data_IF_543627076558
#
_entry.id   IF_543627076558
#
_cell.length_a   1.000
_cell.length_b   1.000
_cell.length_c   1.000
_cell.angle_alpha   90.00
_cell.angle_beta   90.00
_cell.angle_gamma   90.00
#
_symmetry.space_group_name_H-M   'P 1'
#
loop_
_entity.id
_entity.type
_entity.pdbx_description
1 polymer ?
#
# COMPACT_ATOMS: atom_id res chain seq x y z
N UNK A 1 -24.89 11.87 19.01
CA UNK A 1 -24.51 10.17 19.15
C UNK A 1 -24.30 10.16 17.83
N UNK A 2 -22.87 9.97 18.02
CA UNK A 2 -21.62 9.41 17.02
C UNK A 2 -21.86 9.95 15.57
N UNK A 3 -20.59 10.75 15.40
CA UNK A 3 -19.98 10.94 14.27
C UNK A 3 -18.99 10.24 13.69
N UNK A 4 -19.77 9.05 13.16
CA UNK A 4 -18.57 7.98 12.00
C UNK A 4 -17.98 8.73 10.92
N UNK A 5 -16.76 9.40 11.44
CA UNK A 5 -15.72 10.25 10.18
C UNK A 5 -15.65 8.87 9.54
N UNK A 6 -15.63 8.51 8.35
CA UNK A 6 -14.69 7.65 7.48
C UNK A 6 -13.11 8.39 7.07
N UNK A 7 -12.54 7.56 8.19
CA UNK A 7 -11.02 8.22 7.41
C UNK A 7 -10.48 7.50 6.46
N UNK A 8 -10.62 8.62 5.12
CA UNK A 8 -10.28 8.23 4.18
C UNK A 8 -8.73 7.35 4.21
N UNK A 9 -8.26 6.85 4.52
CA UNK A 9 -6.41 6.15 4.44
C UNK A 9 -6.59 6.46 2.60
N UNK A 10 -5.05 6.98 3.05
CA UNK A 10 -4.22 7.15 1.54
C UNK A 10 -4.54 6.22 0.99
N UNK A 11 -4.53 5.82 -0.64
CA UNK A 11 -4.36 5.12 -1.15
C UNK A 11 -2.83 3.94 -1.00
N UNK A 12 -3.27 3.19 -0.25
CA UNK A 12 -2.21 2.06 0.28
C UNK A 12 -1.50 1.79 -1.28
N UNK A 13 -0.65 2.29 -2.01
CA UNK A 13 0.16 1.81 -3.22
C UNK A 13 0.62 0.23 -2.87
N UNK A 14 -0.78 -0.25 -4.07
CA UNK A 14 -0.57 -2.02 -3.77
C UNK A 14 1.29 -2.34 -3.87
N UNK A 15 2.38 -1.69 -4.25
CA UNK A 15 3.45 -2.15 -4.47
C UNK A 15 3.80 -1.86 -3.32
N UNK A 16 3.52 -1.81 -2.02
CA UNK A 16 4.01 -1.91 -0.55
C UNK A 16 4.75 -3.33 -0.22
N UNK A 17 4.28 -4.73 -1.06
CA UNK A 17 4.66 -5.88 -0.68
C UNK A 17 6.10 -6.42 -1.21
N UNK A 18 7.15 -5.76 -0.90
CA UNK A 18 8.61 -5.80 -1.09
C UNK A 18 9.24 -5.38 -0.22
N UNK A 19 9.15 -5.67 1.37
CA UNK A 19 8.98 -5.28 2.87
C UNK A 19 9.17 -6.32 3.79
N UNK A 20 10.47 -6.89 4.08
CA UNK A 20 10.66 -7.84 4.78
C UNK A 20 11.10 -7.23 6.10
N UNK A 21 10.66 -7.67 7.14
CA UNK A 21 11.72 -6.49 8.81
C UNK A 21 12.56 -7.59 9.19
N UNK A 22 13.83 -7.26 8.76
CA UNK A 22 15.10 -7.68 8.93
C UNK A 22 15.63 -7.34 10.46
N UNK A 23 15.92 -8.29 11.82
CA UNK A 23 16.50 -7.79 12.14
C UNK A 23 17.83 -7.39 12.53
N UNK A 24 18.40 -6.03 12.22
CA UNK A 24 19.67 -6.03 12.64
C UNK A 24 19.84 -6.41 13.77
N UNK A 25 21.00 -6.67 14.34
CA UNK A 25 21.63 -6.60 15.64
C UNK A 25 23.11 -6.60 15.36
N UNK A 26 22.96 -5.16 15.90
CA UNK A 26 24.24 -4.75 16.10
C UNK A 26 25.13 -4.55 17.53
N UNK A 27 26.18 -4.68 17.85
CA UNK A 27 26.88 -4.92 18.97
C UNK A 27 27.95 -3.77 18.74
N UNK A 28 27.93 -2.84 19.49
CA UNK A 28 28.48 -1.57 19.43
C UNK A 28 30.13 -1.76 19.95
N UNK A 29 31.04 -1.27 19.48
CA UNK A 29 32.84 -1.36 20.41
C UNK A 29 32.46 -0.81 21.39
N UNK A 30 32.95 -0.94 22.49
CA UNK A 30 33.09 -0.42 23.72
C UNK A 30 33.72 0.64 23.65
N UNK A 31 32.62 1.78 23.61
CA UNK A 31 33.04 3.07 23.95
C UNK A 31 32.26 4.12 22.73
N UNK A 32 31.44 3.57 21.99
CA UNK A 32 30.61 4.78 20.95
C UNK A 32 29.12 4.18 20.87
N UNK A 33 28.15 5.22 21.31
CA UNK A 33 26.70 5.30 20.72
C UNK A 33 26.84 4.72 19.18
N UNK A 34 26.07 3.85 18.85
CA UNK A 34 25.90 2.65 17.70
C UNK A 34 24.01 3.55 17.46
N UNK A 35 23.98 4.17 16.23
CA UNK A 35 23.12 4.89 15.84
C UNK A 35 22.96 3.70 14.50
N UNK A 36 21.66 2.99 14.95
CA UNK A 36 20.91 2.04 13.93
C UNK A 36 19.10 2.65 13.82
N UNK A 37 19.25 3.17 12.65
CA UNK A 37 17.44 3.31 12.51
C UNK A 37 17.31 4.67 13.10
N UNK A 38 16.31 4.50 13.71
CA UNK A 38 15.29 5.77 14.97
C UNK A 38 15.55 5.60 15.88
N UNK A 39 16.48 4.47 16.85
CA UNK A 39 17.04 4.51 18.02
C UNK A 39 18.43 4.20 18.61
N UNK A 40 18.50 5.02 19.77
CA UNK A 40 20.36 5.56 19.55
C UNK A 40 20.38 4.56 21.19
N UNK A 41 21.24 3.75 20.58
CA UNK A 41 22.02 2.91 22.11
C UNK A 41 22.53 3.83 23.22
N UNK A 42 22.70 3.17 24.13
CA UNK A 42 23.16 3.53 25.38
C UNK A 42 24.56 2.42 25.54
N UNK A 43 25.48 3.08 25.91
CA UNK A 43 27.06 1.81 26.20
C UNK A 43 26.79 0.52 26.54
N UNK A 44 26.99 -0.47 25.66
CA UNK A 44 26.56 -2.08 26.20
C UNK A 44 25.39 -2.29 25.63
N UNK A 45 24.98 -1.37 25.64
CA UNK A 45 23.11 -1.89 24.80
C UNK A 45 22.89 -2.63 23.49
N UNK A 46 22.40 -3.90 23.54
CA UNK A 46 22.26 -4.67 22.18
C UNK A 46 20.92 -3.78 21.30
N UNK A 47 20.95 -3.34 20.53
CA UNK A 47 19.95 -2.39 19.67
C UNK A 47 19.84 -3.44 18.80
N UNK A 48 18.41 -4.19 18.87
CA UNK A 48 17.69 -4.74 17.91
C UNK A 48 16.49 -3.94 17.13
N UNK A 49 16.87 -3.31 15.90
CA UNK A 49 16.13 -2.95 15.18
C UNK A 49 15.71 -3.50 13.57
N UNK A 50 14.10 -3.12 13.50
CA UNK A 50 13.58 -4.03 12.27
C UNK A 50 13.55 -3.31 11.86
N UNK A 51 14.82 -3.28 10.33
CA UNK A 51 14.70 -2.61 9.23
C UNK A 51 13.78 -2.89 8.12
N UNK A 52 13.21 -2.37 7.34
CA UNK A 52 12.76 -2.54 6.34
C UNK A 52 13.35 -2.85 4.98
N UNK A 53 13.70 -4.04 4.46
CA UNK A 53 14.63 -4.19 3.16
C UNK A 53 13.69 -4.51 2.35
N UNK A 54 14.05 -3.79 0.81
CA UNK A 54 13.62 -3.85 -0.19
C UNK A 54 14.42 -5.72 -1.17
N UNK A 55 13.90 -6.26 -1.65
CA UNK A 55 14.05 -7.46 -2.39
C UNK A 55 13.96 -7.03 -3.93
N UNK A 56 15.32 -7.19 -4.54
CA UNK A 56 15.42 -7.09 -6.00
C UNK A 56 14.77 -7.96 -6.45
N UNK A 57 14.04 -7.21 -7.67
CA UNK A 57 13.47 -8.17 -8.76
C UNK A 57 14.05 -9.21 -9.38
N UNK A 58 13.86 -10.13 -9.58
CA UNK A 58 13.88 -10.95 -10.56
C UNK A 58 14.21 -10.64 -11.83
N UNK A 59 15.32 -10.99 -12.73
CA UNK A 59 15.55 -10.17 -13.95
C UNK A 59 15.72 -10.94 -15.28
N UNK A 60 15.88 -12.93 -14.97
CA UNK A 60 15.62 -13.49 -15.60
C UNK A 60 13.97 -14.06 -16.37
N UNK A 61 14.22 -13.68 -17.52
CA UNK A 61 13.09 -13.80 -18.23
C UNK A 61 12.53 -14.90 -18.44
N UNK A 62 13.54 -16.56 -18.61
CA UNK A 62 12.92 -17.55 -18.74
C UNK A 62 12.01 -18.12 -17.10
N UNK A 63 12.36 -17.77 -16.02
CA UNK A 63 11.63 -17.99 -14.93
C UNK A 63 10.43 -17.28 -15.05
N UNK A 64 10.35 -15.80 -15.34
CA UNK A 64 9.22 -14.86 -15.23
C UNK A 64 7.72 -15.54 -16.26
N UNK A 65 8.13 -15.86 -16.74
CA UNK A 65 7.75 -16.84 -18.12
C UNK A 65 7.11 -18.05 -17.15
N UNK A 66 7.62 -18.82 -16.63
CA UNK A 66 7.51 -20.22 -16.30
C UNK A 66 7.18 -20.30 -14.65
N UNK A 67 7.11 -19.05 -13.92
CA UNK A 67 6.68 -19.16 -12.57
C UNK A 67 6.45 -17.89 -12.32
N UNK A 68 5.69 -17.79 -10.94
CA UNK A 68 5.14 -16.99 -10.19
C UNK A 68 6.27 -16.46 -9.16
N UNK A 69 6.98 -15.47 -9.49
CA UNK A 69 8.07 -14.44 -8.70
C UNK A 69 7.19 -13.35 -7.57
N UNK A 70 7.51 -13.63 -6.97
CA UNK A 70 6.68 -12.68 -5.76
C UNK A 70 5.84 -13.21 -4.79
N UNK A 71 4.62 -14.13 -5.37
CA UNK A 71 3.67 -14.91 -4.28
C UNK A 71 3.94 -15.59 -3.12
N UNK A 72 5.50 -16.35 -2.98
CA UNK A 72 5.94 -16.73 -1.89
C UNK A 72 6.94 -15.61 -1.10
N UNK A 73 6.01 -15.73 0.20
CA UNK A 73 6.96 -14.77 1.11
C UNK A 73 7.58 -15.62 1.93
N UNK A 74 8.17 -16.77 2.45
CA UNK A 74 8.71 -18.03 2.95
C UNK A 74 9.86 -18.14 2.26
N UNK A 75 11.27 -17.72 2.32
CA UNK A 75 12.09 -18.31 1.83
C UNK A 75 12.38 -19.97 1.62
N UNK A 76 11.79 -20.89 2.17
CA UNK A 76 12.27 -22.14 2.13
C UNK A 76 11.30 -22.74 0.83
N UNK A 77 10.12 -21.94 0.48
CA UNK A 77 8.92 -22.58 -0.32
C UNK A 77 9.27 -22.92 -1.81
N UNK A 78 8.83 -23.29 -2.90
CA UNK A 78 9.41 -23.74 -3.92
C UNK A 78 8.82 -22.77 -4.90
N UNK A 79 9.13 -22.05 -5.59
CA UNK A 79 8.29 -21.20 -6.41
C UNK A 79 7.02 -21.78 -7.59
N UNK A 80 6.10 -21.00 -7.30
CA UNK A 80 4.53 -21.72 -7.70
C UNK A 80 4.88 -21.75 -9.43
N UNK A 81 4.71 -22.64 -10.03
CA UNK A 81 4.57 -22.78 -11.67
C UNK A 81 3.14 -22.28 -12.32
N UNK A 82 3.19 -21.89 -13.56
CA UNK A 82 2.50 -21.10 -14.34
C UNK A 82 1.94 -22.59 -15.12
N UNK A 83 0.71 -23.07 -14.80
CA UNK A 83 0.14 -23.60 -15.72
C UNK A 83 -0.17 -23.29 -16.98
N UNK A 84 -0.73 -24.10 -17.54
CA UNK A 84 -1.17 -24.43 -19.16
C UNK A 84 -2.80 -23.98 -18.81
N UNK A 85 -3.30 -23.00 -19.59
CA UNK A 85 -4.15 -22.00 -19.21
C UNK A 85 -5.61 -23.13 -19.21
N UNK A 86 -5.60 -24.23 -19.53
CA UNK A 86 -7.17 -25.38 -19.44
C UNK A 86 -7.32 -25.91 -18.07
N UNK A 87 -5.88 -25.51 -17.20
CA UNK A 87 -5.57 -25.87 -15.64
C UNK A 87 -6.86 -24.53 -14.81
N UNK A 88 -7.21 -23.73 -15.83
CA UNK A 88 -7.61 -22.48 -14.62
C UNK A 88 -8.83 -22.72 -15.28
N UNK A 89 -9.70 -22.07 -14.02
CA UNK A 89 -11.21 -21.60 -14.49
C UNK A 89 -11.58 -20.94 -15.59
N UNK A 90 -12.85 -21.46 -16.49
CA UNK A 90 -13.18 -20.31 -17.25
C UNK A 90 -13.19 -18.63 -17.18
N UNK A 91 -13.72 -18.48 -15.78
CA UNK A 91 -14.01 -17.11 -15.23
C UNK A 91 -12.87 -16.23 -15.59
N UNK A 92 -11.52 -17.05 -14.70
CA UNK A 92 -10.91 -15.93 -15.09
C UNK A 92 -10.22 -15.33 -16.35
N UNK A 93 -10.67 -15.68 -17.43
CA UNK A 93 -10.26 -15.18 -18.82
C UNK A 93 -11.70 -14.45 -19.14
N UNK A 94 -12.95 -14.35 -18.47
CA UNK A 94 -14.21 -13.50 -18.71
C UNK A 94 -14.15 -12.17 -17.93
N UNK A 95 -12.88 -12.33 -16.96
CA UNK A 95 -12.89 -10.98 -16.13
C UNK A 95 -12.74 -9.75 -17.29
N UNK A 96 -13.66 -8.91 -17.44
CA UNK A 96 -13.67 -7.86 -17.84
C UNK A 96 -11.83 -6.89 -17.58
N UNK A 97 -11.44 -6.44 -18.70
CA UNK A 97 -10.41 -5.77 -18.64
C UNK A 97 -10.87 -4.71 -17.04
N UNK A 98 -9.84 -4.30 -16.06
CA UNK A 98 -9.92 -3.35 -15.01
C UNK A 98 -10.17 -1.95 -15.61
N UNK A 99 -10.21 -1.62 -17.00
CA UNK A 99 -10.95 -0.40 -16.75
C UNK A 99 -12.31 -0.15 -16.22
N UNK A 100 -11.74 1.24 -15.93
CA UNK A 100 -13.06 1.78 -15.08
C UNK A 100 -14.43 1.87 -16.30
N UNK A 101 -15.17 0.92 -15.99
CA UNK A 101 -16.74 0.90 -16.71
C UNK A 101 -17.50 2.38 -16.36
N UNK A 102 -17.92 3.25 -17.48
CA UNK A 102 -18.97 3.98 -17.79
C UNK A 102 -19.67 4.12 -17.39
N UNK A 103 -20.34 5.01 -16.19
CA UNK A 103 -22.26 4.50 -15.59
C UNK A 103 -23.16 4.02 -16.74
N UNK A 104 -22.80 5.13 -17.50
CA UNK A 104 -23.76 4.95 -18.70
C UNK A 104 -23.92 3.38 -19.40
N UNK A 105 -23.18 3.02 -19.51
CA UNK A 105 -22.86 1.15 -19.98
C UNK A 105 -23.00 0.75 -18.87
N UNK A 106 -23.43 0.77 -17.51
CA UNK A 106 -23.75 0.13 -16.35
C UNK A 106 -25.20 -0.57 -16.43
N UNK A 107 -25.84 -1.06 -16.10
CA UNK A 107 -27.33 -1.66 -15.69
C UNK A 107 -27.64 -0.88 -14.53
N UNK A 108 -28.76 -0.08 -13.90
CA UNK A 108 -29.62 0.22 -13.27
C UNK A 108 -29.94 -0.40 -12.05
N UNK A 109 -30.29 -1.83 -12.46
CA UNK A 109 -30.86 -2.99 -11.63
C UNK A 109 -29.60 -3.52 -10.96
N UNK A 110 -28.21 -3.51 -11.45
CA UNK A 110 -27.05 -3.89 -10.34
C UNK A 110 -26.22 -2.88 -9.21
N UNK A 111 -25.93 -3.52 -8.40
CA UNK A 111 -25.46 -2.65 -7.39
C UNK A 111 -23.71 -2.45 -7.82
N UNK A 112 -23.72 -2.91 -8.78
CA UNK A 112 -22.28 -1.52 -9.33
C UNK A 112 -22.63 -0.23 -9.74
N UNK A 113 -24.12 0.23 -10.33
CA UNK A 113 -24.21 1.22 -10.90
C UNK A 113 -24.26 2.36 -9.84
N UNK A 114 -24.92 2.10 -8.56
CA UNK A 114 -25.46 2.59 -7.71
C UNK A 114 -24.19 3.05 -6.76
N UNK A 115 -22.66 1.67 -6.48
CA UNK A 115 -22.05 2.15 -5.69
C UNK A 115 -20.96 3.53 -7.11
N UNK A 116 -20.81 3.24 -8.25
CA UNK A 116 -20.54 3.47 -9.16
C UNK A 116 -20.53 5.64 -9.49
N UNK A 117 -22.43 5.53 -9.51
CA UNK A 117 -23.23 6.92 -9.08
C UNK A 117 -22.94 7.39 -7.94
N UNK A 118 -22.41 6.87 -6.53
CA UNK A 118 -22.31 7.57 -5.51
C UNK A 118 -20.73 7.65 -5.55
N UNK A 119 -20.18 7.30 -5.67
CA UNK A 119 -18.64 8.07 -5.91
C UNK A 119 -18.45 9.52 -6.61
N UNK A 120 -18.67 9.24 -8.01
CA UNK A 120 -19.17 10.35 -8.74
C UNK A 120 -19.95 11.54 -8.20
N UNK A 121 -20.98 11.59 -7.59
CA UNK A 121 -21.43 12.03 -6.65
C UNK A 121 -20.65 12.46 -5.44
N UNK A 122 -19.79 11.95 -4.95
CA UNK A 122 -18.98 12.38 -3.92
C UNK A 122 -17.57 12.99 -4.50
N UNK A 123 -17.39 12.77 -5.85
CA UNK A 123 -16.36 13.29 -6.77
C UNK A 123 -16.90 14.90 -6.93
N UNK A 124 -17.94 14.85 -7.30
CA UNK A 124 -18.55 16.35 -7.34
C UNK A 124 -18.41 16.92 -6.37
N UNK A 125 -19.04 16.46 -5.43
CA UNK A 125 -18.85 17.41 -3.84
C UNK A 125 -17.50 18.00 -3.65
N UNK A 126 -16.66 17.07 -3.65
CA UNK A 126 -15.15 17.15 -3.74
C UNK A 126 -14.53 18.30 -4.76
N UNK A 127 -14.79 18.23 -5.79
CA UNK A 127 -14.73 18.91 -6.45
C UNK A 127 -15.49 20.60 -6.26
N UNK A 128 -16.76 20.73 -5.63
CA UNK A 128 -17.40 21.90 -5.35
C UNK A 128 -16.22 22.13 -4.09
N UNK A 129 -16.24 21.17 -3.49
CA UNK A 129 -15.82 21.68 -1.54
C UNK A 129 -14.44 22.53 -2.03
N UNK A 130 -13.24 21.54 -2.81
CA UNK A 130 -12.01 22.61 -3.34
C UNK A 130 -12.16 24.02 -3.84
N UNK A 131 -13.36 24.05 -4.88
CA UNK A 131 -13.22 24.87 -5.53
C UNK A 131 -14.22 26.47 -4.34
N UNK A 132 -14.76 25.60 -3.48
CA UNK A 132 -15.68 26.50 -2.56
C UNK A 132 -14.50 26.92 -1.50
N UNK A 133 -13.75 26.33 -1.09
CA UNK A 133 -12.49 26.23 0.11
C UNK A 133 -11.32 25.92 -0.74
N UNK A 134 -10.32 26.51 -1.58
CA UNK A 134 -9.31 26.22 -2.10
C UNK A 134 -8.45 26.42 -0.97
N UNK A 135 -8.21 26.53 -0.22
CA UNK A 135 -7.62 27.05 1.29
C UNK A 135 -7.66 25.65 2.02
N UNK A 136 -7.27 24.14 2.59
CA UNK A 136 -7.87 23.67 3.45
C UNK A 136 -7.19 24.43 4.88
N UNK A 137 -8.99 24.68 5.13
CA UNK A 137 -9.65 25.29 6.50
C UNK A 137 -8.60 24.29 7.75
N UNK A 138 -7.51 25.04 7.81
CA UNK A 138 -6.63 24.44 9.76
C UNK A 138 -7.06 25.95 10.12
N UNK A 139 -7.61 25.31 11.17
CA UNK A 139 -8.03 26.35 12.23
C UNK A 139 -6.74 26.60 13.43
N UNK A 140 -6.74 28.22 13.14
CA UNK A 140 -5.31 28.62 13.63
C UNK A 140 -4.70 28.20 14.85
N UNK A 141 -5.45 27.70 15.75
CA UNK A 141 -4.35 27.18 16.67
C UNK A 141 -3.38 25.86 16.21
N UNK A 142 -4.26 25.26 15.58
CA UNK A 142 -3.29 24.14 14.50
C UNK A 142 -1.75 24.51 13.75
N UNK A 143 -1.79 25.74 13.51
CA UNK A 143 -1.02 26.72 12.91
C UNK A 143 0.00 26.92 13.57
N UNK A 144 -0.45 27.09 14.79
CA UNK A 144 0.50 27.89 16.21
C UNK A 144 0.86 26.82 16.66
N UNK A 145 0.55 25.41 16.73
CA UNK A 145 1.72 24.45 17.15
C UNK A 145 2.77 23.70 16.00
N UNK A 146 2.80 23.95 15.20
CA UNK A 146 3.92 24.08 14.16
C UNK A 146 4.81 24.22 14.18
N UNK A 147 5.62 25.70 15.23
CA UNK A 147 6.83 26.24 14.82
C UNK A 147 7.56 25.72 15.77
N UNK A 148 7.42 24.54 16.19
CA UNK A 148 8.30 23.90 17.08
C UNK A 148 9.66 22.70 16.66
N UNK A 149 9.84 22.58 15.10
CA UNK A 149 10.28 21.20 15.05
C UNK A 149 11.54 22.43 13.89
#
# INVERSE_FOLDING_TARGET
MFTLRYLRLPPISLITLRHYAVTKTATGPSGAALKLGGGVAKKGAVITTTVQQYLDAETDPEKLVNYCCGLNYKKEQPLVEIKADSTYPDWLFGLEKLDKISIDQLDKDTWEYWTRYNEQGEEFLQTINEKRYPERYIPTWLKELRPLC
#
